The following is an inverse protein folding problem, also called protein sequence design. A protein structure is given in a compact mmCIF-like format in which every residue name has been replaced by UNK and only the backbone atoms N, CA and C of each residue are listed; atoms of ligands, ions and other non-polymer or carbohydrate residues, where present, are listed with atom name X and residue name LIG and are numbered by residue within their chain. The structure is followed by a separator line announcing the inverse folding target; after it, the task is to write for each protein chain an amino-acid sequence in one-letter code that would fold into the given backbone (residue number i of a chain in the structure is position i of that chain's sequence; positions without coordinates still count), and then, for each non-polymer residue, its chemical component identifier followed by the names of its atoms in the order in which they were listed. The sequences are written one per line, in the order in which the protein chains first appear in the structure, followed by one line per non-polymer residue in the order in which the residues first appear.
data_IF_930488625313
#
_entry.id   IF_930488625313
#
_cell.length_a   1.000
_cell.length_b   1.000
_cell.length_c   1.000
_cell.angle_alpha   90.00
_cell.angle_beta   90.00
_cell.angle_gamma   90.00
#
_symmetry.space_group_name_H-M   'P 1'
#
loop_
_entity.id
_entity.type
_entity.pdbx_description
1 polymer ?
#
# COMPACT_ATOMS: atom_id res chain seq x y z
N UNK A 1 6.14 5.01 0.39
CA UNK A 1 5.29 3.98 -0.53
C UNK A 1 5.38 4.53 -2.58
N UNK A 2 6.10 4.89 -2.84
CA UNK A 2 6.73 5.54 -4.30
C UNK A 2 8.06 4.30 -4.39
N UNK A 3 8.61 4.37 -3.78
CA UNK A 3 9.87 3.30 -3.57
C UNK A 3 9.41 1.40 -3.82
N UNK A 4 8.61 1.45 -3.10
CA UNK A 4 7.94 0.26 -3.24
C UNK A 4 7.07 -0.45 -4.35
N UNK A 5 6.38 0.88 -4.53
CA UNK A 5 5.32 0.90 -6.09
C UNK A 5 6.63 0.59 -7.09
N UNK A 6 7.76 1.52 -7.78
CA UNK A 6 8.49 1.35 -8.08
C UNK A 6 9.22 0.00 -8.79
N UNK A 7 9.81 -0.15 -7.41
CA UNK A 7 10.67 -1.58 -7.19
C UNK A 7 9.13 -2.74 -7.68
N UNK A 8 8.09 -2.76 -7.59
CA UNK A 8 7.44 -3.74 -7.67
C UNK A 8 6.50 -3.79 -8.96
N UNK A 9 6.66 -2.34 -9.85
CA UNK A 9 6.29 -2.42 -11.00
C UNK A 9 7.86 -3.20 -12.37
N UNK A 10 8.63 -2.65 -11.87
CA UNK A 10 9.61 -2.88 -12.07
C UNK A 10 10.12 -4.54 -12.83
N UNK A 11 9.84 -5.22 -11.51
CA UNK A 11 9.83 -6.64 -11.41
C UNK A 11 8.35 -7.07 -12.14
N UNK A 12 7.11 -6.58 -12.72
CA UNK A 12 5.93 -6.96 -12.88
C UNK A 12 4.78 -5.53 -13.12
N UNK A 13 4.93 -4.93 -14.55
CA UNK A 13 3.87 -3.71 -14.65
C UNK A 13 2.39 -4.16 -14.22
N UNK A 14 1.80 -5.61 -14.60
CA UNK A 14 0.65 -6.32 -13.73
C UNK A 14 0.60 -5.85 -12.24
N UNK A 15 1.50 -6.04 -11.63
CA UNK A 15 1.53 -5.74 -10.17
C UNK A 15 1.70 -4.21 -10.02
N UNK A 16 2.31 -3.57 -10.51
CA UNK A 16 2.38 -1.90 -10.40
C UNK A 16 0.58 -1.88 -10.74
N UNK A 17 -0.07 -1.96 -11.55
CA UNK A 17 -1.60 -1.62 -12.15
C UNK A 17 -2.07 -2.32 -10.90
N UNK A 18 -2.35 -3.27 -10.65
CA UNK A 18 -2.46 -4.28 -9.31
C UNK A 18 -2.49 -2.83 -8.26
N UNK A 19 -1.07 -2.50 -7.97
CA UNK A 19 -1.22 -2.02 -6.94
C UNK A 19 -1.66 -0.61 -6.57
N UNK A 20 -1.64 0.49 -7.94
CA UNK A 20 -2.08 1.75 -8.26
C UNK A 20 -3.71 1.61 -8.23
N UNK A 21 -4.06 0.57 -8.61
CA UNK A 21 -5.48 0.84 -8.87
C UNK A 21 -6.63 0.80 -7.30
N UNK A 22 -5.75 -0.07 -6.61
CA UNK A 22 -6.30 -0.26 -5.02
C UNK A 22 -6.24 0.92 -4.62
N UNK A 23 -4.81 1.14 -4.79
CA UNK A 23 -4.91 2.69 -3.79
C UNK A 23 -5.26 3.84 -4.06
N UNK A 24 -5.64 4.05 -5.37
CA UNK A 24 -6.54 4.77 -5.95
C UNK A 24 -8.33 4.21 -5.43
N UNK A 25 -8.49 3.46 -5.13
CA UNK A 25 -9.60 3.06 -5.03
C UNK A 25 -10.15 3.12 -3.30
N UNK A 26 -9.11 2.91 -2.92
CA UNK A 26 -9.15 2.57 -1.72
C UNK A 26 -9.27 4.62 -1.16
N UNK A 27 -8.21 4.86 -1.63
CA UNK A 27 -8.06 6.93 -1.44
C UNK A 27 -9.50 7.28 -1.56
N UNK A 28 -9.74 7.13 -2.87
CA UNK A 28 -11.25 7.77 -3.18
C UNK A 28 -12.67 7.24 -1.64
N UNK A 29 -12.53 6.06 -1.82
CA UNK A 29 -13.29 5.24 -0.82
C UNK A 29 -13.48 6.30 0.50
N UNK A 30 -12.30 6.03 0.69
CA UNK A 30 -11.72 6.31 2.69
C UNK A 30 -11.47 7.17 2.85
N UNK A 31 -10.77 8.09 1.81
CA UNK A 31 -10.34 9.27 1.57
C UNK A 31 -9.05 9.60 2.80
N UNK A 32 -8.36 8.72 2.88
CA UNK A 32 -6.90 8.88 3.86
C UNK A 32 -6.07 8.22 2.96
N UNK A 33 -5.10 9.01 2.38
CA UNK A 33 -3.95 8.71 1.51
C UNK A 33 -3.28 7.40 2.35
N UNK A 34 -2.41 7.76 3.61
CA UNK A 34 -1.99 6.62 4.62
C UNK A 34 -3.06 4.95 4.32
N UNK A 35 -4.08 5.96 4.63
CA UNK A 35 -4.97 4.18 5.13
C UNK A 35 -4.69 3.53 3.68
N UNK A 36 -4.80 4.27 2.59
CA UNK A 36 -4.84 3.48 1.33
C UNK A 36 -3.58 3.49 0.80
N UNK A 37 -2.77 3.48 1.68
CA UNK A 37 -0.79 2.98 1.25
C UNK A 37 -1.09 1.92 2.20
N UNK A 38 -1.62 2.10 3.47
CA UNK A 38 -1.74 0.55 4.20
C UNK A 38 -1.92 -0.53 3.64
N UNK A 39 -3.73 0.06 3.03
CA UNK A 39 -4.45 -1.64 2.66
C UNK A 39 -3.58 -1.84 1.09
N UNK A 40 -3.12 -1.18 0.72
CA UNK A 40 -2.46 -1.48 -0.35
C UNK A 40 -0.93 -2.56 -0.12
N UNK A 41 -0.09 -1.71 0.77
CA UNK A 41 0.65 -2.59 1.30
C UNK A 41 0.19 -4.23 1.77
N UNK A 42 -1.00 -4.08 2.18
CA UNK A 42 -1.77 -5.30 2.74
C UNK A 42 -1.50 -6.76 2.02
N UNK A 43 -2.14 -5.45 0.57
CA UNK A 43 -2.74 -6.59 -0.30
C UNK A 43 -1.20 -6.81 -1.36
N UNK A 44 -0.38 -6.50 -0.76
CA UNK A 44 0.75 -6.81 -2.00
C UNK A 44 1.38 -7.99 -1.80
N UNK A 45 1.45 -8.54 -0.96
CA UNK A 45 2.38 -10.41 -0.72
C UNK A 45 1.01 -11.29 -1.52
N UNK A 46 -0.17 -10.76 -1.38
CA UNK A 46 -1.59 -11.43 -2.05
C UNK A 46 -1.04 -11.24 -3.64
N UNK A 47 -1.06 -10.02 -4.14
CA UNK A 47 -0.85 -9.81 -5.75
C UNK A 47 0.03 -10.35 -5.99
N UNK A 48 0.90 -10.48 -5.11
CA UNK A 48 3.00 -10.89 -5.84
C UNK A 48 2.78 -12.61 -5.85
N UNK A 49 1.82 -12.87 -5.23
CA UNK A 49 1.72 -14.68 -5.71
C UNK A 49 0.63 -14.81 -6.67
N UNK A 50 -0.36 -13.83 -6.93
CA UNK A 50 -1.36 -14.10 -7.98
C UNK A 50 -0.72 -13.86 -9.10
N UNK A 51 0.29 -12.59 -9.43
CA UNK A 51 0.75 -12.48 -10.94
C UNK A 51 1.23 -13.11 -10.96
N UNK A 52 2.96 -13.26 -9.82
CA UNK A 52 3.98 -14.28 -10.14
C UNK A 52 3.60 -15.78 -9.69
N UNK A 53 3.01 -15.91 -8.87
CA UNK A 53 2.73 -17.74 -8.36
C UNK A 53 4.49 -18.09 -7.85
N UNK A 54 5.14 -16.90 -7.40
CA UNK A 54 6.89 -17.25 -6.55
C UNK A 54 6.53 -16.51 -5.48
N UNK A 55 7.09 -17.81 -4.69
CA UNK A 55 7.04 -17.32 -2.88
C UNK A 55 8.48 -16.50 -2.94
N UNK A 56 9.29 -15.93 -3.82
CA UNK A 56 10.67 -15.49 -3.38
C UNK A 56 9.63 -14.07 -3.99
N UNK A 57 8.80 -13.70 -4.51
CA UNK A 57 8.17 -12.14 -4.51
C UNK A 57 7.11 -11.83 -3.79
N UNK A 58 6.34 -12.76 -2.99
CA UNK A 58 5.65 -12.86 -1.65
C UNK A 58 6.29 -12.46 -0.59
N UNK A 59 7.42 -12.69 -0.19
CA UNK A 59 8.55 -12.65 0.69
C UNK A 59 8.69 -11.40 0.31
N UNK A 60 9.52 -10.66 -0.86
CA UNK A 60 9.65 -9.35 -0.85
C UNK A 60 8.39 -8.22 -1.05
N UNK A 61 7.89 -9.43 -1.21
CA UNK A 61 5.95 -8.19 -1.10
C UNK A 61 5.48 -8.26 0.54
N UNK A 62 5.95 -9.46 1.53
CA UNK A 62 5.44 -8.85 2.89
C UNK A 62 6.79 -7.69 3.49
N UNK A 63 7.99 -8.41 3.07
CA UNK A 63 8.85 -6.91 3.80
C UNK A 63 8.50 -5.41 3.36
N UNK A 64 8.07 -5.75 2.26
CA UNK A 64 8.11 -3.99 1.97
C UNK A 64 6.86 -3.58 2.23
N UNK A 65 5.91 -4.53 3.06
CA UNK A 65 4.50 -4.20 3.90
C UNK A 65 4.71 -3.51 5.56
N UNK A 66 5.70 -4.85 5.62
CA UNK A 66 6.42 -4.51 7.15
C UNK A 66 6.87 -3.48 7.41
N UNK A 67 7.61 -2.87 6.66
CA UNK A 67 8.92 -1.80 6.63
C UNK A 67 7.70 -0.34 6.48
N UNK A 68 6.74 -0.18 5.19
CA UNK A 68 5.75 -0.06 5.16
C UNK A 68 4.61 0.72 6.48
N UNK A 69 4.27 -0.44 7.06
CA UNK A 69 3.55 -0.37 8.36
C UNK A 69 4.50 0.57 9.41
N UNK A 70 5.62 0.45 9.31
CA UNK A 70 6.93 0.41 10.39
C UNK A 70 6.73 2.47 10.34
N UNK A 71 7.22 2.29 9.07
CA UNK A 71 7.25 3.55 8.85
C UNK A 71 6.13 4.77 8.63
N UNK A 72 4.40 3.56 8.45
CA UNK A 72 3.34 4.55 9.26
C UNK A 72 2.79 4.40 10.14
N UNK A 73 3.53 4.15 11.06
CA UNK A 73 3.05 3.87 12.43
C UNK A 73 2.45 4.62 13.45
N UNK A 74 2.79 6.44 12.89
CA UNK A 74 2.23 7.48 12.94
C UNK A 74 0.93 7.60 12.87
N UNK A 75 1.01 7.30 11.46
CA UNK A 75 -0.20 7.91 10.51
C UNK A 75 -1.38 6.59 11.10
N UNK A 76 -1.06 5.55 11.89
CA UNK A 76 -1.39 4.58 11.86
C UNK A 76 -2.32 4.51 13.53
N UNK A 77 -1.36 5.40 14.36
CA UNK A 77 -1.83 5.86 15.57
C UNK A 77 -3.02 7.22 15.25
N UNK A 78 -3.10 8.36 14.57
CA UNK A 78 -3.86 9.28 14.33
C UNK A 78 -5.16 8.36 13.41
N UNK A 79 -5.15 7.66 13.11
CA UNK A 79 -6.11 6.64 12.23
C UNK A 79 -7.10 6.17 13.16
N UNK A 80 -6.50 5.85 14.26
CA UNK A 80 -7.47 5.24 15.67
C UNK A 80 -7.56 6.34 16.64
N UNK A 81 -6.65 7.53 16.24
CA UNK A 81 -7.70 8.37 17.23
C UNK A 81 -8.72 9.60 16.34
N UNK A 82 -8.56 9.28 15.19
CA UNK A 82 -9.76 10.14 14.63
C UNK A 82 -9.16 11.57 14.22
N UNK A 83 -7.65 11.72 14.06
CA UNK A 83 -7.02 13.36 14.19
C UNK A 83 -5.97 12.94 12.27
N UNK A 84 -6.24 11.96 11.75
CA UNK A 84 -5.58 11.48 10.70
C UNK A 84 -5.94 12.29 9.45
N UNK A 85 -5.30 13.98 8.79
CA UNK A 85 -5.56 14.37 7.94
C UNK A 85 -6.22 13.79 6.67
N UNK A 86 -7.67 13.82 6.16
CA UNK A 86 -8.88 13.22 5.10
C UNK A 86 -7.97 13.81 3.34
N UNK A 87 -8.16 12.72 2.80
CA UNK A 87 -7.93 13.79 1.17
C UNK A 87 -8.77 14.85 0.87
N UNK A 88 -8.87 16.11 0.62
CA UNK A 88 -9.76 17.06 -0.37
C UNK A 88 -10.03 17.54 1.24
N UNK A 89 -10.06 17.40 2.38
CA UNK A 89 -10.25 18.66 3.73
C UNK A 89 -9.34 19.51 3.81
N UNK A 90 -10.07 20.24 3.94
CA UNK A 90 -9.55 21.79 4.13
C UNK A 90 -9.05 21.55 6.13
N UNK A 91 -7.59 21.75 5.78
CA UNK A 91 -7.58 22.02 7.83
C UNK A 91 -7.66 23.50 8.53
#
# INVERSE_FOLDING_TARGET
MATAFGVLTAIDWQLGALLAGTWLAAALVFRYSSLAALITAAATPLYAWWVSGEWIYVGLGGILAVLLFLRHRQNISRLFAGTEPKIGKKS
#
